data_IF_700207012833
#
_entry.id   IF_700207012833
#
_cell.length_a   1.000
_cell.length_b   1.000
_cell.length_c   1.000
_cell.angle_alpha   90.00
_cell.angle_beta   90.00
_cell.angle_gamma   90.00
#
_symmetry.space_group_name_H-M   'P 1'
#
loop_
_entity.id
_entity.type
_entity.pdbx_description
1 polymer ?
#
# COMPACT_ATOMS: atom_id res chain seq x y z
N UNK A 1 1.32 12.95 -9.66
CA UNK A 1 0.70 12.95 -8.33
C UNK A 1 0.94 11.80 -7.99
N UNK A 2 1.46 11.31 -6.52
CA UNK A 2 2.01 9.88 -5.60
C UNK A 2 0.75 9.69 -4.50
N UNK A 3 0.01 9.13 -4.26
CA UNK A 3 -0.97 9.31 -2.62
C UNK A 3 -0.30 8.69 -1.91
N UNK A 4 -0.31 9.29 -0.75
CA UNK A 4 0.31 8.41 0.53
C UNK A 4 -0.47 8.07 1.36
N UNK A 5 -0.17 6.49 1.58
CA UNK A 5 -1.36 5.92 2.19
C UNK A 5 -0.99 5.39 3.43
N UNK A 6 -1.29 6.27 5.06
CA UNK A 6 -0.63 5.75 6.47
C UNK A 6 -1.43 4.71 7.20
N UNK A 7 -0.94 3.87 8.20
CA UNK A 7 -2.12 3.53 8.88
C UNK A 7 -2.63 1.99 8.50
N UNK A 8 -2.28 1.55 7.38
CA UNK A 8 -2.49 0.25 6.65
C UNK A 8 -2.12 -0.90 7.99
N UNK A 9 -3.29 -1.72 7.72
CA UNK A 9 -3.05 -3.11 8.28
C UNK A 9 -1.48 -3.28 8.09
N UNK A 10 -0.74 -4.35 9.06
CA UNK A 10 0.06 -5.01 8.73
C UNK A 10 0.04 -5.98 8.06
N UNK A 11 -1.20 -6.86 7.87
CA UNK A 11 -1.05 -7.45 6.51
C UNK A 11 -1.62 -7.12 5.37
N UNK A 12 -1.97 -5.55 5.21
CA UNK A 12 -2.04 -5.23 3.68
C UNK A 12 -1.01 -5.24 3.00
N UNK A 13 -1.70 -6.28 1.55
CA UNK A 13 -0.62 -5.91 0.26
C UNK A 13 -0.92 -5.00 -0.69
N UNK A 14 -0.52 -5.02 -1.86
CA UNK A 14 0.18 -3.79 -2.72
C UNK A 14 -1.82 -4.19 -3.59
N UNK A 15 -2.17 -5.77 -3.50
CA UNK A 15 -3.48 -5.77 -4.35
C UNK A 15 -4.68 -5.53 -3.46
N UNK A 16 -4.40 -5.07 -2.07
CA UNK A 16 -5.64 -4.52 -1.12
C UNK A 16 -5.74 -3.20 -1.62
N UNK A 17 -4.67 -2.27 -1.76
CA UNK A 17 -4.88 -0.91 -2.11
C UNK A 17 -5.36 -0.96 -3.73
N UNK A 18 -5.11 -1.36 -4.30
CA UNK A 18 -4.94 -1.55 -5.80
C UNK A 18 -6.49 -1.82 -6.46
N UNK A 19 -7.20 -2.66 -5.00
CA UNK A 19 -8.91 -3.08 -5.01
C UNK A 19 -9.56 -1.83 -4.49
N UNK A 20 -9.02 -1.28 -3.49
CA UNK A 20 -9.84 -0.07 -2.84
C UNK A 20 -9.73 1.17 -3.14
N UNK A 21 -8.79 1.66 -4.03
CA UNK A 21 -8.35 2.50 -5.09
C UNK A 21 -8.49 2.55 -6.07
N UNK A 22 -8.48 1.42 -6.93
CA UNK A 22 -9.24 1.13 -7.90
C UNK A 22 -10.70 1.47 -8.18
N UNK A 23 -11.74 1.51 -7.36
CA UNK A 23 -12.74 1.77 -7.88
C UNK A 23 -12.71 3.22 -7.46
N UNK A 24 -11.66 4.23 -7.18
CA UNK A 24 -12.08 5.77 -7.23
C UNK A 24 -11.22 6.03 -8.58
N UNK A 25 -10.25 5.19 -9.34
CA UNK A 25 -9.59 5.63 -10.36
C UNK A 25 -8.74 4.95 -10.81
N UNK A 26 -7.90 5.25 -12.23
CA UNK A 26 -6.98 4.38 -12.22
C UNK A 26 -5.28 4.45 -11.45
N UNK A 27 -5.50 3.41 -10.32
CA UNK A 27 -4.24 3.41 -9.60
C UNK A 27 -3.43 2.80 -10.52
N UNK A 28 -2.23 3.82 -11.04
CA UNK A 28 -1.19 3.80 -11.86
C UNK A 28 0.36 2.74 -11.31
N UNK A 29 0.45 2.32 -9.78
CA UNK A 29 1.29 2.04 -9.21
C UNK A 29 1.01 1.81 -7.68
N UNK A 30 1.15 0.78 -6.76
CA UNK A 30 0.84 0.42 -5.59
C UNK A 30 2.17 0.22 -5.15
N UNK A 31 2.74 0.77 -3.75
CA UNK A 31 4.18 -0.26 -3.15
C UNK A 31 3.92 0.06 -1.78
N UNK A 32 3.54 -1.01 -1.27
CA UNK A 32 3.41 -1.02 0.54
C UNK A 32 4.83 -0.84 0.83
N UNK A 33 5.17 -0.56 1.71
CA UNK A 33 6.71 -0.45 2.26
C UNK A 33 6.80 -1.78 3.29
N UNK A 34 7.64 -2.29 3.22
CA UNK A 34 7.57 -3.59 4.09
C UNK A 34 9.45 -3.30 5.03
N UNK A 35 9.07 -3.17 6.28
CA UNK A 35 10.69 -3.70 6.90
C UNK A 35 11.65 -4.52 6.28
N UNK A 36 13.20 -4.42 5.85
CA UNK A 36 13.87 -5.19 4.99
C UNK A 36 14.36 -6.62 5.86
N UNK A 37 14.42 -5.96 7.30
CA UNK A 37 15.19 -6.99 8.27
C UNK A 37 13.88 -7.95 9.03
N UNK A 38 12.95 -7.41 8.97
CA UNK A 38 11.81 -8.62 9.56
C UNK A 38 10.74 -9.15 8.81
N UNK A 39 10.48 -8.16 7.28
CA UNK A 39 9.73 -8.27 6.69
C UNK A 39 8.22 -7.93 7.18
N UNK A 40 8.15 -6.98 7.95
CA UNK A 40 7.20 -6.52 8.47
C UNK A 40 6.52 -5.45 7.94
N UNK A 41 5.34 -5.36 7.29
CA UNK A 41 4.55 -4.07 6.73
C UNK A 41 4.61 -2.84 7.73
N UNK A 42 5.43 -1.70 7.49
CA UNK A 42 5.58 -0.06 8.26
C UNK A 42 4.70 0.33 8.00
N UNK A 43 3.29 -0.56 7.45
CA UNK A 43 2.06 -0.05 7.29
C UNK A 43 1.60 1.47 7.10
N UNK A 44 2.30 1.72 5.95
CA UNK A 44 2.69 2.64 5.02
C UNK A 44 2.61 1.93 3.18
N UNK A 45 2.49 2.74 2.42
CA UNK A 45 2.31 2.71 1.13
C UNK A 45 1.88 4.23 0.19
N UNK A 46 2.48 3.79 -1.36
CA UNK A 46 2.60 4.96 -2.39
C UNK A 46 1.86 4.66 -3.33
#
# INVERSE_FOLDING_TARGET
MKLFVAKLNRDAVESDLLEWFGAMGGVRSVKVVTDRDTGQSKCFGF
#
